data_IF_902896927815
#
_entry.id   IF_902896927815
#
_cell.length_a   1.000
_cell.length_b   1.000
_cell.length_c   1.000
_cell.angle_alpha   90.00
_cell.angle_beta   90.00
_cell.angle_gamma   90.00
#
_symmetry.space_group_name_H-M   'P 1'
#
loop_
_entity.id
_entity.type
_entity.pdbx_description
1 polymer ?
#
# COMPACT_ATOMS: atom_id res chain seq x y z
N UNK A 1 1.28 4.18 -10.98
CA UNK A 1 2.08 4.41 -10.21
C UNK A 1 2.50 5.32 -11.16
N UNK A 2 3.10 6.64 -10.68
CA UNK A 2 3.76 7.94 -11.44
C UNK A 2 5.19 7.99 -10.43
N UNK A 3 5.68 8.44 -11.19
CA UNK A 3 7.42 8.77 -10.69
C UNK A 3 7.10 10.27 -10.27
N UNK A 4 7.03 10.35 -8.82
CA UNK A 4 6.80 11.94 -7.88
C UNK A 4 7.54 13.24 -8.60
N UNK A 5 9.23 12.87 -8.73
CA UNK A 5 9.81 14.01 -9.93
C UNK A 5 9.06 14.26 -11.00
N UNK A 6 8.89 13.10 -12.02
CA UNK A 6 8.97 13.54 -13.56
C UNK A 6 7.66 13.48 -13.72
N UNK A 7 6.65 12.91 -13.24
CA UNK A 7 5.23 12.40 -13.39
C UNK A 7 5.08 11.47 -14.54
N UNK A 8 6.15 11.05 -14.77
CA UNK A 8 6.30 9.87 -15.77
C UNK A 8 5.59 8.12 -14.81
N UNK A 9 4.34 8.04 -16.47
CA UNK A 9 3.84 6.68 -15.72
C UNK A 9 5.55 5.52 -15.56
N UNK A 10 5.03 4.47 -14.71
CA UNK A 10 5.73 3.75 -13.77
C UNK A 10 5.21 2.60 -14.21
N UNK A 11 4.30 2.35 -13.74
CA UNK A 11 3.18 1.16 -13.88
C UNK A 11 1.97 1.44 -13.51
N UNK A 12 1.06 0.01 -14.57
CA UNK A 12 -0.19 0.09 -14.39
C UNK A 12 -0.66 -1.49 -14.11
N UNK A 13 -1.45 -1.50 -12.66
CA UNK A 13 -1.58 -2.84 -12.40
C UNK A 13 -3.21 -2.72 -12.21
N UNK A 14 -3.43 -3.93 -11.89
CA UNK A 14 -5.19 -4.29 -11.34
C UNK A 14 -4.69 -4.29 -9.82
N UNK A 15 -6.46 -2.94 -9.70
CA UNK A 15 -6.28 -2.82 -8.58
C UNK A 15 -7.71 -2.63 -8.29
N UNK A 16 -8.03 -2.58 -6.63
CA UNK A 16 -9.77 -2.66 -6.27
C UNK A 16 -10.31 -1.38 -7.03
N UNK A 17 -11.41 -1.51 -7.06
CA UNK A 17 -12.57 -0.82 -8.11
C UNK A 17 -13.13 0.53 -7.09
N UNK A 18 -12.59 0.31 -5.73
CA UNK A 18 -12.93 1.26 -4.87
C UNK A 18 -11.85 1.56 -3.84
N UNK A 19 -10.82 2.06 -4.58
CA UNK A 19 -9.31 2.23 -3.68
C UNK A 19 -9.70 3.31 -3.27
N UNK A 20 -9.45 3.98 -2.05
CA UNK A 20 -9.26 5.57 -1.27
C UNK A 20 -8.63 5.96 -0.74
N UNK A 21 -7.23 4.83 -1.00
CA UNK A 21 -5.75 5.29 -0.08
C UNK A 21 -5.39 3.93 -0.33
N UNK A 22 -4.20 5.37 -0.96
CA UNK A 22 -2.78 4.06 -1.17
C UNK A 22 -1.97 4.10 -0.34
N UNK A 23 -0.85 2.99 0.52
CA UNK A 23 -0.36 3.74 1.29
C UNK A 23 1.16 3.06 1.16
N UNK A 24 2.12 3.54 0.99
CA UNK A 24 3.74 2.88 0.66
C UNK A 24 4.37 2.77 2.21
N UNK A 25 4.28 1.43 2.21
CA UNK A 25 5.34 0.60 3.35
C UNK A 25 7.10 0.91 2.74
N UNK A 26 8.04 1.67 3.43
CA UNK A 26 8.99 1.67 2.89
C UNK A 26 9.31 0.88 3.48
N UNK A 27 9.94 0.22 4.44
CA UNK A 27 10.23 -0.70 5.09
C UNK A 27 10.36 -2.07 4.43
N UNK A 28 9.35 -2.83 3.95
CA UNK A 28 9.06 -3.89 3.16
C UNK A 28 9.01 -3.36 1.87
N UNK A 29 8.88 -2.58 1.25
CA UNK A 29 8.72 -2.28 -0.26
C UNK A 29 7.39 -2.42 -0.68
N UNK A 30 6.29 -1.66 -0.29
CA UNK A 30 5.15 -2.89 -0.74
C UNK A 30 4.11 -1.33 -0.92
N UNK A 31 3.22 -1.68 -1.51
CA UNK A 31 1.92 -0.67 -1.67
C UNK A 31 0.72 -1.39 -1.13
N UNK A 32 0.11 -0.86 -0.49
CA UNK A 32 -1.32 -1.26 -0.04
C UNK A 32 -2.15 -0.24 -0.28
N UNK A 33 -3.45 -0.65 -1.12
CA UNK A 33 -4.61 -0.73 -1.82
C UNK A 33 -5.75 -1.09 -1.18
N UNK A 34 -6.32 -0.36 0.26
CA UNK A 34 -7.11 -1.01 0.35
C UNK A 34 -8.62 -1.07 -0.54
N UNK A 35 -9.19 -2.21 -0.76
CA UNK A 35 -10.60 -1.71 -1.58
C UNK A 35 -11.99 -2.33 -0.60
N UNK A 36 -13.01 -0.72 -1.32
CA UNK A 36 -13.87 -1.27 -0.70
C UNK A 36 -14.89 -2.26 -0.91
N UNK A 37 -14.45 -2.85 -1.87
CA UNK A 37 -15.22 -4.15 -2.66
C UNK A 37 -14.74 -5.73 -1.49
N UNK A 38 -13.91 -5.59 -0.50
CA UNK A 38 -13.59 -6.52 0.25
C UNK A 38 -12.48 -7.22 0.46
N UNK A 39 -11.18 -6.65 -0.29
CA UNK A 39 -9.99 -7.22 -0.31
C UNK A 39 -9.04 -5.84 -0.44
N UNK A 40 -7.60 -5.88 0.34
CA UNK A 40 -6.65 -5.51 0.13
C UNK A 40 -5.74 -5.62 -0.95
N UNK A 41 -5.60 -4.90 -2.23
CA UNK A 41 -4.47 -5.18 -3.08
C UNK A 41 -2.23 -4.22 -2.50
N UNK A 42 -2.27 -5.88 -2.66
CA UNK A 42 -0.68 -5.50 -2.23
C UNK A 42 0.34 -5.87 -3.21
N UNK A 43 1.05 -4.72 -3.39
CA UNK A 43 2.28 -5.20 -4.82
C UNK A 43 3.75 -4.90 -3.93
N UNK A 44 4.19 -5.20 -4.38
CA UNK A 44 5.66 -4.99 -4.21
C UNK A 44 6.66 -4.69 -5.35
N UNK A 45 6.99 -3.57 -4.88
CA UNK A 45 8.42 -3.10 -5.65
C UNK A 45 9.66 -4.56 -5.88
N UNK A 46 9.88 -4.97 -6.96
CA UNK A 46 10.64 -6.64 -6.96
C UNK A 46 11.93 -5.75 -6.96
N UNK A 47 12.21 -4.77 -7.49
CA UNK A 47 13.71 -3.76 -8.20
C UNK A 47 13.13 -2.59 -8.51
N UNK A 48 13.65 -1.51 -9.14
CA UNK A 48 13.52 -0.35 -9.10
C UNK A 48 13.08 0.17 -9.72
N UNK A 49 11.76 0.69 -9.32
CA UNK A 49 10.38 1.11 -10.13
C UNK A 49 9.91 0.35 -11.01
N UNK A 50 10.03 -0.93 -10.59
CA UNK A 50 9.26 -1.91 -11.23
C UNK A 50 8.12 -3.16 -10.31
N UNK A 51 7.14 -3.03 -10.28
CA UNK A 51 6.12 -3.10 -8.91
C UNK A 51 5.83 -4.33 -9.43
N UNK A 52 4.76 -5.49 -8.83
CA UNK A 52 4.20 -6.68 -9.25
C UNK A 52 3.41 -6.63 -8.08
N UNK A 53 1.84 -7.31 -8.39
CA UNK A 53 0.89 -7.77 -7.33
C UNK A 53 1.48 -8.86 -6.56
N UNK A 54 1.40 -8.75 -5.21
CA UNK A 54 1.70 -9.78 -4.57
C UNK A 54 1.14 -10.42 -3.52
N UNK A 55 0.21 -10.18 -3.45
CA UNK A 55 -1.50 -10.74 -2.98
C UNK A 55 -2.53 -9.81 -3.00
N UNK A 56 -3.66 -10.41 -3.10
CA UNK A 56 -5.02 -9.91 -2.60
C UNK A 56 -5.53 -10.17 -1.37
N UNK A 57 -5.40 -9.62 -0.50
CA UNK A 57 -5.36 -10.17 0.98
C UNK A 57 -7.12 -9.58 1.16
N UNK A 58 -7.91 -10.44 1.62
CA UNK A 58 -9.28 -10.43 2.33
C UNK A 58 -9.52 -9.38 3.07
N UNK A 59 -10.41 -8.85 2.89
CA UNK A 59 -10.62 -7.38 3.92
C UNK A 59 -12.16 -7.66 4.24
N UNK A 60 -12.65 -6.53 4.65
CA UNK A 60 -14.14 -6.16 4.92
C UNK A 60 -14.97 -5.56 3.37
N UNK A 61 -16.16 -5.54 3.44
CA UNK A 61 -16.68 -4.92 2.57
C UNK A 61 -16.49 -3.43 2.92
N UNK A 62 -16.89 -2.14 2.27
CA UNK A 62 -16.33 -1.06 3.19
C UNK A 62 -15.01 -0.43 3.73
N UNK A 63 -14.19 -1.24 3.55
CA UNK A 63 -12.68 -0.87 4.24
C UNK A 63 -12.05 -0.80 3.27
N UNK A 64 -11.72 0.64 3.01
CA UNK A 64 -11.37 1.18 2.11
C UNK A 64 -10.42 2.51 2.05
N UNK A 65 -10.44 3.36 3.30
CA UNK A 65 -9.52 3.63 3.94
C UNK A 65 -8.54 2.92 5.02
N UNK A 66 -7.12 3.40 5.10
CA UNK A 66 -6.28 3.15 6.17
C UNK A 66 -5.34 4.19 6.40
N UNK A 67 -4.49 2.99 7.99
CA UNK A 67 -3.17 4.17 7.84
C UNK A 67 -1.85 2.63 8.44
N UNK A 68 -1.02 3.18 7.68
CA UNK A 68 0.53 2.18 8.51
C UNK A 68 0.72 2.48 9.58
N UNK A 69 0.62 2.07 10.16
CA UNK A 69 1.05 1.83 11.89
C UNK A 69 2.69 1.12 11.91
N UNK A 70 3.63 1.48 11.66
CA UNK A 70 5.20 1.08 10.87
C UNK A 70 5.67 0.29 12.96
N UNK A 71 5.73 1.10 13.64
CA UNK A 71 6.14 0.47 15.19
C UNK A 71 5.05 -0.28 15.53
N UNK A 72 4.08 -0.56 15.35
CA UNK A 72 3.48 -1.60 15.57
C UNK A 72 3.02 -2.93 14.62
N UNK A 73 3.79 -2.65 13.55
CA UNK A 73 4.24 -3.69 12.51
C UNK A 73 2.20 -3.69 11.71
N UNK A 74 1.41 -2.94 12.08
CA UNK A 74 -0.19 -2.84 11.54
C UNK A 74 -0.44 -2.02 10.50
N UNK A 75 -1.32 -2.75 9.63
CA UNK A 75 -2.54 -1.86 8.58
C UNK A 75 -3.32 -1.84 9.47
N UNK A 76 -3.95 -0.55 9.88
CA UNK A 76 -5.69 -0.12 10.53
C UNK A 76 -6.17 0.21 9.13
N UNK A 77 -7.53 -0.46 9.50
CA UNK A 77 -8.24 -0.27 8.25
C UNK A 77 -9.63 -0.04 8.64
N UNK A 78 -9.96 1.37 8.35
CA UNK A 78 -11.41 1.26 8.52
C UNK A 78 -12.48 1.35 7.57
N UNK A 79 -13.54 0.65 8.17
CA UNK A 79 -14.65 -0.49 7.84
C UNK A 79 -15.77 0.45 7.70
N UNK A 80 -16.38 1.09 6.55
CA UNK A 80 -17.59 2.04 6.39
C UNK A 80 -19.12 0.85 6.65
N UNK A 81 -20.19 1.36 7.31
CA UNK A 81 -21.03 0.36 6.95
C UNK A 81 -21.67 0.59 5.33
N UNK A 82 -20.94 1.98 4.89
CA UNK A 82 -22.39 2.64 3.56
C UNK A 82 -23.26 2.95 4.03
N UNK A 83 -24.42 3.31 3.23
CA UNK A 83 -25.46 3.71 3.42
C UNK A 83 -26.52 2.49 4.78
N UNK A 84 -25.80 2.04 4.82
CA UNK A 84 -26.43 0.56 5.79
C UNK A 84 -26.41 1.39 7.51
N UNK A 85 -27.70 0.96 8.46
CA UNK A 85 -27.26 1.64 9.81
C UNK A 85 -26.35 0.85 10.89
N UNK A 86 -25.57 -0.28 10.43
CA UNK A 86 -24.64 -0.82 11.25
C UNK A 86 -23.67 0.02 11.19
N UNK A 87 -23.34 0.48 12.77
CA UNK A 87 -21.85 1.07 13.22
C UNK A 87 -20.59 0.71 12.30
N UNK A 88 -19.42 1.66 11.70
CA UNK A 88 -18.33 1.37 11.71
C UNK A 88 -17.45 0.64 12.48
N UNK A 89 -16.31 0.28 12.09
CA UNK A 89 -15.33 -0.82 12.61
C UNK A 89 -14.04 -0.59 12.26
N UNK A 90 -13.31 -0.96 12.84
CA UNK A 90 -11.69 -0.59 12.66
C UNK A 90 -11.38 -1.86 12.82
N UNK A 91 -10.46 -2.65 11.49
CA UNK A 91 -9.83 -3.83 11.66
C UNK A 91 -8.45 -3.25 11.20
N UNK A 92 -7.63 -4.60 11.76
CA UNK A 92 -5.93 -4.41 11.25
C UNK A 92 -5.42 -6.01 10.49
N UNK A 93 -4.46 -5.57 10.08
CA UNK A 93 -3.64 -6.45 9.64
C UNK A 93 -2.38 -6.40 10.19
N UNK A 94 -1.77 -7.66 10.61
CA UNK A 94 -0.10 -8.07 10.65
C UNK A 94 0.37 -7.96 9.41
N UNK A 95 1.58 -6.77 9.89
CA UNK A 95 2.74 -6.48 8.50
C UNK A 95 3.68 -7.68 8.54
N UNK A 96 3.90 -8.80 7.42
CA UNK A 96 4.89 -9.23 7.85
C UNK A 96 6.02 -8.65 7.25
N UNK A 97 7.34 -8.67 7.68
CA UNK A 97 8.40 -8.29 7.52
C UNK A 97 8.54 -9.26 6.17
N UNK A 98 9.12 -8.47 4.63
CA UNK A 98 9.22 -8.94 3.61
C UNK A 98 10.54 -9.63 3.96
N UNK A 99 11.08 -10.67 2.98
CA UNK A 99 12.83 -11.47 3.09
C UNK A 99 13.74 -10.42 2.96
N UNK A 100 14.70 -10.96 3.68
CA UNK A 100 15.74 -9.56 3.09
C UNK A 100 16.39 -9.50 1.58
N UNK A 101 16.19 -8.74 0.94
CA UNK A 101 16.12 -8.50 -0.30
C UNK A 101 18.05 -8.81 -0.45
N UNK A 102 18.46 -9.63 -1.62
CA UNK A 102 19.68 -9.80 -1.54
C UNK A 102 20.94 -9.16 -2.30
N UNK A 103 19.96 -7.73 -2.98
CA UNK A 103 20.32 -6.82 -4.02
C UNK A 103 20.58 -5.27 -3.34
N UNK A 104 20.66 -5.30 -1.91
CA UNK A 104 20.68 -3.39 -1.38
C UNK A 104 21.91 -3.07 -1.74
N UNK A 105 22.15 -2.50 -2.92
CA UNK A 105 23.30 -1.60 -2.84
C UNK A 105 22.36 -0.27 -2.58
N UNK A 106 23.29 0.08 -1.72
CA UNK A 106 22.48 1.44 -1.19
C UNK A 106 23.22 2.78 -1.64
N UNK A 107 21.82 2.84 -2.62
CA UNK A 107 22.29 4.42 -3.40
C UNK A 107 21.16 5.73 -2.58
N UNK A 108 21.61 6.01 -1.47
CA UNK A 108 21.03 7.07 -0.44
C UNK A 108 21.26 8.24 -1.66
N UNK A 109 20.20 8.61 -2.64
CA UNK A 109 20.35 10.00 -3.38
C UNK A 109 20.46 11.20 -1.96
N UNK A 110 21.41 11.77 -2.00
CA UNK A 110 21.49 12.87 -1.64
C UNK A 110 20.58 14.06 -2.39
N UNK A 111 19.78 14.88 -1.32
CA UNK A 111 19.40 16.00 -1.81
C UNK A 111 19.56 16.83 -2.99
N UNK A 112 19.19 17.05 -3.82
CA UNK A 112 19.99 17.92 -4.82
C UNK A 112 19.18 19.62 -4.38
N UNK A 113 20.26 20.72 -4.47
CA UNK A 113 20.18 21.35 -3.55
C UNK A 113 19.65 22.35 -4.99
N UNK A 114 18.19 23.29 -5.24
CA UNK A 114 17.90 23.60 -5.96
C UNK A 114 18.23 25.12 -6.38
N UNK A 115 18.57 25.42 -7.56
CA UNK A 115 19.46 26.83 -7.52
C UNK A 115 18.49 28.31 -7.43
#
# INVERSE_FOLDING_TARGET
>A
MLDADTGAHVASLPAPKRVDAEIFDVANQRVYAPGGEGYIGVYAEVDAGHFAELAQAPSSVGAKTAILVPELHRLYVAVSPGEGKTGGAIIWFDVRPAPASKNRSSSVREPRSVP
#
